data_IF_077616884702
#
_entry.id   IF_077616884702
#
_cell.length_a   1.000
_cell.length_b   1.000
_cell.length_c   1.000
_cell.angle_alpha   90.00
_cell.angle_beta   90.00
_cell.angle_gamma   90.00
#
_symmetry.space_group_name_H-M   'P 1'
#
loop_
_entity.id
_entity.type
_entity.pdbx_description
1 polymer ?
#
# COMPACT_ATOMS: atom_id res chain seq x y z
N UNK A 1 18.31 -30.26 15.20
CA UNK A 1 18.95 -28.89 15.09
C UNK A 1 18.40 -28.08 14.19
N UNK A 2 17.60 -27.49 13.62
CA UNK A 2 16.62 -26.38 13.06
C UNK A 2 17.28 -25.40 13.50
N UNK A 3 18.43 -25.52 12.00
CA UNK A 3 19.27 -23.91 12.38
C UNK A 3 19.02 -23.40 10.96
N UNK A 4 18.64 -21.98 10.73
CA UNK A 4 18.67 -21.52 9.85
C UNK A 4 19.71 -21.82 8.51
N UNK A 5 20.87 -22.08 9.05
CA UNK A 5 21.88 -22.51 8.00
C UNK A 5 21.49 -23.92 7.23
N UNK A 6 20.79 -24.90 7.03
CA UNK A 6 20.08 -25.77 6.62
C UNK A 6 19.89 -25.55 5.00
N UNK A 7 20.56 -26.27 3.65
CA UNK A 7 20.46 -25.56 2.20
C UNK A 7 18.74 -25.61 2.17
N UNK A 8 17.43 -26.70 2.97
CA UNK A 8 16.31 -26.59 2.72
C UNK A 8 15.45 -24.86 3.30
N UNK A 9 16.11 -24.40 4.58
CA UNK A 9 15.47 -23.36 5.20
C UNK A 9 16.37 -21.76 4.97
N UNK A 10 17.45 -22.35 3.87
CA UNK A 10 18.18 -21.05 3.28
C UNK A 10 17.30 -20.62 2.00
N UNK A 11 16.75 -22.18 1.31
CA UNK A 11 15.98 -21.74 0.33
C UNK A 11 14.35 -21.32 0.13
N UNK A 12 14.25 -22.08 1.48
CA UNK A 12 12.88 -20.98 1.75
C UNK A 12 12.91 -19.56 2.31
N UNK A 13 13.96 -19.41 3.07
CA UNK A 13 14.18 -18.11 3.46
C UNK A 13 14.29 -17.41 2.47
N UNK A 14 14.84 -17.42 1.08
CA UNK A 14 14.92 -16.84 -0.68
C UNK A 14 13.37 -16.72 -1.11
N UNK A 15 12.97 -17.77 -0.79
CA UNK A 15 11.45 -17.57 -1.12
C UNK A 15 10.78 -16.52 -0.44
N UNK A 16 10.43 -16.72 0.86
CA UNK A 16 9.77 -15.69 1.79
C UNK A 16 10.31 -14.20 1.37
N UNK A 17 11.68 -14.01 1.56
CA UNK A 17 11.91 -13.24 1.22
C UNK A 17 11.95 -12.13 0.06
N UNK A 18 11.95 -13.05 -1.00
CA UNK A 18 11.04 -12.86 -2.41
C UNK A 18 9.98 -12.43 -2.59
N UNK A 19 9.18 -13.21 -1.61
CA UNK A 19 7.81 -13.16 -1.47
C UNK A 19 7.39 -11.74 -0.60
N UNK A 20 7.77 -11.63 0.21
CA UNK A 20 7.86 -9.93 0.94
C UNK A 20 8.34 -8.59 0.36
N UNK A 21 9.22 -8.98 -0.97
CA UNK A 21 9.38 -7.76 -1.77
C UNK A 21 8.63 -7.56 -2.67
N UNK A 22 7.89 -8.37 -3.25
CA UNK A 22 6.72 -8.66 -4.29
C UNK A 22 5.67 -8.35 -2.77
N UNK A 23 5.30 -9.12 -2.37
CA UNK A 23 4.13 -8.61 -1.27
C UNK A 23 4.12 -7.15 -0.49
N UNK A 24 5.32 -6.65 -0.33
CA UNK A 24 5.72 -5.57 0.56
C UNK A 24 5.52 -4.39 -0.34
N UNK A 25 5.53 -4.44 -1.47
CA UNK A 25 5.17 -3.03 -2.04
C UNK A 25 4.41 -2.27 -2.02
N UNK A 26 2.94 -2.88 -1.84
CA UNK A 26 1.66 -1.84 -1.69
C UNK A 26 1.80 -1.10 -0.17
N UNK A 27 2.75 -2.07 0.97
CA UNK A 27 2.90 -0.97 2.04
C UNK A 27 4.04 -0.36 2.08
N UNK A 28 5.35 -0.16 1.32
CA UNK A 28 5.81 0.42 0.59
C UNK A 28 5.80 1.64 0.39
N UNK A 29 4.53 1.66 -0.57
CA UNK A 29 3.70 2.81 -1.59
C UNK A 29 3.18 3.65 -0.43
N UNK A 30 2.24 2.88 0.33
CA UNK A 30 1.74 3.88 1.21
C UNK A 30 2.39 4.40 2.07
N UNK A 31 3.59 4.29 2.74
CA UNK A 31 4.54 4.71 3.23
C UNK A 31 5.50 6.09 2.53
N UNK A 32 5.45 5.73 1.40
CA UNK A 32 6.71 6.95 0.27
C UNK A 32 5.37 7.62 0.46
N UNK A 33 3.98 7.56 0.08
CA UNK A 33 2.48 8.47 -0.07
C UNK A 33 2.42 9.14 1.09
N UNK A 34 2.53 8.19 2.72
CA UNK A 34 2.02 9.16 3.83
C UNK A 34 3.05 9.77 4.39
N UNK A 35 4.46 9.41 3.83
CA UNK A 35 5.91 9.92 4.02
C UNK A 35 5.44 11.79 3.43
N UNK A 36 5.14 11.83 2.64
CA UNK A 36 4.86 13.35 1.79
C UNK A 36 3.95 14.55 2.19
N UNK A 37 3.07 14.04 3.28
CA UNK A 37 1.95 14.64 3.77
C UNK A 37 2.72 14.86 4.86
N UNK A 38 3.92 14.97 5.58
CA UNK A 38 4.85 16.27 6.57
C UNK A 38 5.76 17.22 6.07
N UNK A 39 5.97 17.90 6.78
CA UNK A 39 7.20 18.95 6.34
C UNK A 39 8.43 17.91 5.69
N UNK A 40 8.76 18.46 4.66
CA UNK A 40 10.01 17.87 3.60
C UNK A 40 10.93 17.43 4.38
N UNK A 41 11.21 18.36 5.25
CA UNK A 41 12.83 17.95 6.49
C UNK A 41 12.81 16.88 7.31
N UNK A 42 11.32 16.45 7.57
CA UNK A 42 10.94 14.84 8.38
C UNK A 42 10.67 13.84 7.61
N UNK A 43 10.12 14.24 5.98
CA UNK A 43 9.85 13.11 5.14
C UNK A 43 10.71 11.11 5.63
N UNK A 44 11.97 11.81 5.73
CA UNK A 44 13.01 10.67 5.09
C UNK A 44 12.87 10.11 6.57
N UNK A 45 13.10 10.90 7.89
CA UNK A 45 12.82 10.30 9.26
C UNK A 45 11.94 9.53 9.31
N UNK A 46 10.72 9.77 8.67
CA UNK A 46 9.28 9.46 9.05
C UNK A 46 9.16 8.39 8.21
N UNK A 47 9.85 7.92 7.23
CA UNK A 47 9.72 6.57 6.26
C UNK A 47 10.55 5.60 7.26
N UNK A 48 12.32 5.90 7.66
CA UNK A 48 13.52 5.02 8.15
C UNK A 48 12.40 4.48 9.59
N UNK A 49 12.06 5.77 10.37
CA UNK A 49 11.26 5.30 11.60
C UNK A 49 10.13 4.36 11.98
N UNK A 50 8.64 4.47 10.27
CA UNK A 50 7.79 4.28 10.39
C UNK A 50 8.58 2.77 9.60
N UNK A 51 9.09 2.47 9.16
CA UNK A 51 9.95 1.40 8.50
C UNK A 51 10.56 0.15 9.34
N UNK A 52 11.24 1.06 10.30
CA UNK A 52 11.79 0.26 11.59
C UNK A 52 10.99 -0.34 12.49
N UNK A 53 9.72 0.70 12.89
CA UNK A 53 9.22 0.36 14.12
C UNK A 53 7.81 -0.82 13.53
N UNK A 54 7.25 -0.77 11.90
CA UNK A 54 6.74 -1.58 11.06
C UNK A 54 7.02 -3.22 11.64
N UNK A 55 8.42 -3.18 11.14
CA UNK A 55 9.17 -4.71 11.11
C UNK A 55 9.39 -5.10 12.60
N UNK A 56 9.45 -4.11 13.40
CA UNK A 56 9.33 -4.72 14.71
C UNK A 56 7.95 -5.04 15.60
N UNK A 57 7.31 -4.17 14.93
CA UNK A 57 5.54 -4.66 15.12
C UNK A 57 5.18 -6.05 13.98
N UNK A 58 5.85 -6.27 13.14
CA UNK A 58 5.77 -7.27 12.04
C UNK A 58 6.14 -8.61 12.86
N UNK A 59 7.38 -8.93 13.25
CA UNK A 59 7.79 -10.17 14.26
C UNK A 59 7.08 -9.95 15.26
N UNK A 60 7.29 -9.38 16.20
CA UNK A 60 5.60 -9.35 17.09
C UNK A 60 4.53 -9.96 17.05
N UNK A 61 3.58 -9.56 15.90
CA UNK A 61 2.71 -9.76 15.08
C UNK A 61 2.71 -11.57 14.24
N UNK A 62 4.07 -11.81 14.03
CA UNK A 62 4.25 -12.85 13.42
C UNK A 62 4.33 -14.05 14.43
N UNK A 63 4.56 -13.65 16.09
CA UNK A 63 4.75 -14.33 17.10
C UNK A 63 3.49 -14.82 18.01
N UNK A 64 2.47 -13.53 17.85
CA UNK A 64 1.01 -13.91 17.85
C UNK A 64 0.21 -14.40 17.06
N UNK A 65 0.57 -14.50 15.95
CA UNK A 65 -0.26 -15.35 14.80
C UNK A 65 0.20 -16.49 14.80
N UNK A 66 1.38 -16.91 15.26
CA UNK A 66 1.61 -18.52 15.10
C UNK A 66 1.04 -19.38 16.42
N UNK A 67 0.89 -18.60 17.49
CA UNK A 67 0.18 -19.31 19.07
C UNK A 67 -1.34 -19.14 18.65
N UNK A 68 -1.91 -17.78 18.03
CA UNK A 68 -3.49 -18.04 18.80
C UNK A 68 -3.72 -17.56 17.27
N UNK A 69 -3.46 -18.27 15.80
CA UNK A 69 -4.28 -17.46 14.50
C UNK A 69 -5.67 -18.05 15.14
N UNK A 70 -6.06 -18.91 14.94
CA UNK A 70 -7.38 -19.42 15.68
C UNK A 70 -8.60 -18.35 15.76
N UNK A 71 -7.98 -17.78 16.74
CA UNK A 71 -8.96 -16.60 17.26
C UNK A 71 -9.15 -15.51 16.09
N UNK A 72 -7.79 -15.19 15.15
CA UNK A 72 -8.36 -14.00 14.28
C UNK A 72 -9.15 -14.83 13.15
N UNK A 73 -9.05 -16.33 13.02
CA UNK A 73 -10.09 -16.56 11.88
C UNK A 73 -10.73 -17.25 12.59
N UNK A 74 -11.59 -16.96 13.64
CA UNK A 74 -13.02 -17.60 14.46
C UNK A 74 -13.99 -16.68 13.68
N UNK A 75 -15.26 -17.39 13.32
CA UNK A 75 -16.30 -16.39 13.20
C UNK A 75 -16.70 -15.75 14.06
N UNK A 76 -16.86 -14.61 14.15
CA UNK A 76 -17.56 -13.43 15.13
C UNK A 76 -18.87 -13.09 14.85
N UNK A 77 -19.06 -13.13 14.06
CA UNK A 77 -20.86 -12.88 13.44
C UNK A 77 -21.16 -13.49 11.62
N UNK A 78 -22.41 -14.06 11.76
CA UNK A 78 -22.39 -13.71 10.45
C UNK A 78 -24.08 -13.20 10.13
N UNK A 79 -23.82 -12.72 8.96
CA UNK A 79 -25.19 -11.70 8.43
C UNK A 79 -25.38 -12.88 7.41
N UNK A 80 -26.93 -12.97 7.18
CA UNK A 80 -27.11 -13.19 5.72
C UNK A 80 -28.56 -12.46 5.74
N UNK A 81 -29.29 -11.95 4.64
CA UNK A 81 -30.16 -10.49 4.33
C UNK A 81 -31.16 -11.50 2.82
N UNK A 82 -31.31 -12.16 3.38
CA UNK A 82 -32.20 -12.48 2.20
C UNK A 82 -31.80 -12.78 0.84
N UNK A 83 -30.49 -13.76 0.58
CA UNK A 83 -29.81 -13.77 0.05
C UNK A 83 -29.18 -12.59 -0.96
N UNK A 84 -28.97 -11.82 -0.77
CA UNK A 84 -28.33 -10.15 -1.69
C UNK A 84 -26.99 -9.83 -0.58
N UNK A 85 -27.25 -10.28 0.42
CA UNK A 85 -25.68 -9.72 1.15
C UNK A 85 -25.50 -10.63 2.08
N UNK A 86 -24.88 -11.84 2.20
CA UNK A 86 -24.93 -12.85 3.37
C UNK A 86 -22.90 -12.97 3.38
N UNK A 87 -22.19 -13.05 4.48
CA UNK A 87 -20.80 -13.37 5.04
C UNK A 87 -21.13 -13.63 6.39
N UNK A 88 -19.56 -14.48 6.99
CA UNK A 88 -19.21 -14.94 7.93
C UNK A 88 -17.81 -13.70 7.96
N UNK A 89 -18.09 -13.03 9.29
CA UNK A 89 -16.94 -12.08 9.38
C UNK A 89 -16.14 -11.90 10.72
N UNK A 90 -15.07 -12.58 10.43
CA UNK A 90 -14.30 -12.94 11.69
C UNK A 90 -13.09 -11.77 11.51
N UNK A 91 -12.12 -11.45 12.61
CA UNK A 91 -11.37 -10.57 13.59
C UNK A 91 -10.62 -10.09 12.29
N UNK A 92 -10.40 -11.04 11.60
CA UNK A 92 -8.75 -10.76 10.59
C UNK A 92 -9.55 -10.13 9.16
N UNK A 93 -10.89 -10.39 8.78
CA UNK A 93 -11.58 -9.86 7.46
C UNK A 93 -11.99 -8.40 8.30
N UNK A 94 -12.46 -7.90 9.16
CA UNK A 94 -12.81 -7.17 10.05
C UNK A 94 -11.64 -5.99 10.21
N UNK A 95 -10.59 -6.31 10.37
CA UNK A 95 -9.58 -5.50 10.39
C UNK A 95 -9.05 -4.98 8.95
N UNK A 96 -9.18 -5.79 7.73
CA UNK A 96 -8.71 -5.74 6.48
C UNK A 96 -9.61 -4.95 5.69
N UNK A 97 -11.34 -4.73 6.21
CA UNK A 97 -12.04 -4.47 5.64
C UNK A 97 -12.19 -2.88 5.84
N UNK A 98 -12.03 -2.94 7.04
CA UNK A 98 -11.81 -0.85 7.77
C UNK A 98 -10.26 -0.45 7.30
N UNK A 99 -9.15 -1.04 7.34
CA UNK A 99 -7.94 -0.88 6.61
C UNK A 99 -8.33 -0.30 5.25
N UNK A 100 -9.03 -1.26 4.26
CA UNK A 100 -9.15 -0.66 2.99
C UNK A 100 -10.43 0.23 2.70
N UNK A 101 -11.75 0.15 3.75
CA UNK A 101 -12.44 1.59 3.87
C UNK A 101 -10.81 2.93 3.97
N UNK A 102 -10.81 3.08 5.14
CA UNK A 102 -10.10 4.03 5.17
C UNK A 102 -9.04 4.51 3.88
N UNK A 103 -8.22 3.54 3.63
CA UNK A 103 -7.29 3.59 2.30
C UNK A 103 -8.61 4.66 1.25
N UNK A 104 -9.49 4.42 1.15
CA UNK A 104 -10.50 4.48 -0.27
C UNK A 104 -10.73 5.83 0.36
N UNK A 105 -10.75 5.96 1.92
CA UNK A 105 -11.67 7.09 2.08
C UNK A 105 -10.52 8.58 2.02
N UNK A 106 -9.26 7.83 2.20
CA UNK A 106 -8.28 8.68 2.92
C UNK A 106 -7.40 8.94 1.00
N UNK A 107 -7.69 8.62 0.27
CA UNK A 107 -7.07 8.44 -0.82
C UNK A 107 -8.53 9.53 -1.41
N UNK A 108 -9.53 9.35 -1.40
CA UNK A 108 -10.93 10.03 -2.26
C UNK A 108 -10.62 11.43 -1.45
N UNK A 109 -10.55 11.36 -0.60
CA UNK A 109 -10.50 13.03 0.83
C UNK A 109 -9.12 13.98 -0.01
N UNK A 110 -8.27 13.53 -0.61
CA UNK A 110 -6.91 13.96 -1.18
C UNK A 110 -7.23 14.29 -2.39
N UNK A 111 -7.88 13.53 -3.53
CA UNK A 111 -8.36 13.84 -4.46
C UNK A 111 -9.29 14.82 -4.72
N UNK A 112 -10.33 14.91 -4.01
CA UNK A 112 -10.99 16.16 -3.92
C UNK A 112 -10.92 17.28 -3.43
N UNK A 113 -9.71 16.99 -2.20
CA UNK A 113 -8.97 18.63 -1.88
C UNK A 113 -7.99 19.25 -3.07
N UNK A 114 -7.13 18.28 -3.99
CA UNK A 114 -6.54 18.40 -4.83
C UNK A 114 -7.28 19.47 -5.90
N UNK A 115 -8.55 18.47 -6.34
CA UNK A 115 -9.47 19.37 -7.07
C UNK A 115 -10.33 21.04 -6.75
N UNK A 116 -10.23 21.18 -5.47
CA UNK A 116 -10.60 22.19 -5.04
C UNK A 116 -9.41 23.03 -4.52
N UNK A 117 -8.00 22.92 -4.74
CA UNK A 117 -7.26 23.50 -4.61
C UNK A 117 -6.08 24.19 -5.79
N UNK A 118 -7.10 23.81 -7.18
CA UNK A 118 -6.99 24.19 -8.20
C UNK A 118 -8.24 25.72 -8.50
N UNK A 119 -8.91 25.92 -7.67
CA UNK A 119 -10.10 26.94 -7.18
C UNK A 119 -9.65 28.32 -6.70
N UNK A 120 -8.22 27.89 -5.59
CA UNK A 120 -8.26 28.68 -4.91
C UNK A 120 -6.17 28.73 -4.46
N UNK A 121 -5.95 29.55 -5.51
CA UNK A 121 -4.20 29.99 -5.33
C UNK A 121 -4.04 30.25 -4.46
N UNK A 122 -4.37 30.81 -3.09
CA UNK A 122 -3.93 31.35 -2.07
C UNK A 122 -3.76 29.84 -0.78
N UNK A 123 -4.38 29.08 -0.64
CA UNK A 123 -4.57 27.86 0.24
C UNK A 123 -3.16 26.87 0.27
N UNK A 124 -2.46 27.25 0.70
CA UNK A 124 -1.48 26.24 1.11
C UNK A 124 -1.38 25.41 2.50
N UNK A 125 -1.14 24.11 1.66
CA UNK A 125 -1.10 22.98 2.54
C UNK A 125 -0.87 23.02 3.89
N UNK A 126 -1.41 22.73 4.91
CA UNK A 126 -0.54 22.79 6.18
C UNK A 126 -0.18 21.20 6.21
N UNK A 127 0.89 20.97 6.35
CA UNK A 127 1.71 19.82 6.23
C UNK A 127 0.81 18.84 8.27
N UNK A 128 0.73 17.62 7.51
CA UNK A 128 0.19 16.57 8.70
C UNK A 128 1.11 16.43 9.82
N UNK A 129 0.62 16.25 10.81
CA UNK A 129 1.74 16.30 12.23
C UNK A 129 2.45 15.07 12.05
N UNK A 130 3.68 14.73 12.10
CA UNK A 130 4.76 14.09 12.26
C UNK A 130 4.12 12.77 13.15
N UNK A 131 3.82 13.27 14.10
CA UNK A 131 3.57 11.53 14.82
C UNK A 131 2.37 10.89 14.63
N UNK A 132 1.34 11.79 14.21
CA UNK A 132 0.06 11.18 13.64
C UNK A 132 0.38 10.54 12.34
N UNK A 133 0.92 10.72 11.17
CA UNK A 133 1.03 10.44 10.29
C UNK A 133 2.17 8.66 10.20
N UNK A 134 3.11 8.91 11.53
CA UNK A 134 3.96 7.32 11.83
C UNK A 134 3.31 6.84 12.47
N UNK A 135 1.94 7.25 13.62
CA UNK A 135 1.23 6.01 13.96
C UNK A 135 0.08 5.39 12.92
N UNK A 136 -0.11 6.36 12.11
CA UNK A 136 -0.89 5.62 10.48
C UNK A 136 0.35 4.78 9.90
N UNK A 137 0.96 5.41 9.66
CA UNK A 137 1.97 3.86 9.13
C UNK A 137 1.89 2.78 9.48
N UNK A 138 2.46 2.62 11.30
CA UNK A 138 2.64 2.05 12.25
C UNK A 138 1.11 0.93 11.99
N UNK A 139 0.02 1.46 11.91
CA UNK A 139 -1.45 1.16 11.87
C UNK A 139 -1.38 0.36 10.84
N UNK A 140 -1.51 0.62 9.28
CA UNK A 140 -1.72 0.24 8.34
C UNK A 140 -0.64 -0.85 7.64
N UNK A 141 0.69 -0.84 8.71
CA UNK A 141 1.68 -1.82 8.12
C UNK A 141 1.00 -2.81 9.25
N UNK A 142 0.48 -2.90 10.34
CA UNK A 142 -0.18 -4.11 11.13
C UNK A 142 -1.31 -4.40 10.15
N UNK A 143 -1.98 -3.93 9.19
CA UNK A 143 -3.29 -4.26 8.77
C UNK A 143 -2.78 -4.86 7.51
N UNK A 144 -1.85 -4.50 6.94
CA UNK A 144 -0.96 -5.58 6.15
C UNK A 144 -0.21 -6.64 6.09
N UNK A 145 0.40 -6.68 7.45
CA UNK A 145 1.38 -7.81 7.67
C UNK A 145 0.27 -8.82 8.02
N UNK A 146 -1.30 -8.63 8.67
CA UNK A 146 -1.90 -10.09 8.40
C UNK A 146 -1.90 -11.11 7.41
N UNK A 147 -2.29 -10.01 5.83
CA UNK A 147 -2.32 -11.12 4.73
C UNK A 147 -1.16 -12.00 4.38
N UNK A 148 0.17 -10.73 4.22
CA UNK A 148 1.66 -11.21 4.39
C UNK A 148 2.09 -12.26 5.25
N UNK A 149 2.01 -12.23 6.70
CA UNK A 149 1.96 -13.18 7.59
C UNK A 149 1.53 -14.63 7.44
N UNK A 150 -0.07 -14.70 7.06
CA UNK A 150 -0.12 -15.76 6.90
C UNK A 150 0.04 -16.65 5.45
N UNK A 151 0.30 -15.77 4.32
CA UNK A 151 0.87 -16.39 2.95
C UNK A 151 1.93 -16.65 3.55
N UNK A 152 3.39 -16.02 4.61
CA UNK A 152 4.18 -16.11 4.82
C UNK A 152 4.69 -17.99 5.55
N UNK A 153 3.55 -18.05 6.62
CA UNK A 153 3.05 -19.32 7.22
C UNK A 153 2.65 -20.27 6.14
N UNK A 154 1.79 -20.11 5.33
CA UNK A 154 1.62 -21.41 4.06
C UNK A 154 2.95 -22.04 3.60
N UNK A 155 4.33 -21.13 3.69
CA UNK A 155 5.47 -21.33 2.82
C UNK A 155 6.15 -22.22 4.16
N UNK A 156 6.27 -21.81 5.73
CA UNK A 156 7.27 -22.41 6.54
C UNK A 156 6.47 -22.22 7.76
N UNK A 157 6.95 -23.18 8.42
CA UNK A 157 6.07 -23.17 9.92
C UNK A 157 7.31 -22.59 11.09
N UNK A 158 8.74 -22.46 10.28
CA UNK A 158 10.14 -21.81 11.41
C UNK A 158 9.59 -20.51 11.32
N UNK A 159 9.28 -20.15 12.49
CA UNK A 159 9.53 -18.63 13.19
C UNK A 159 10.74 -18.25 12.56
N UNK A 160 12.10 -19.02 13.25
CA UNK A 160 13.37 -18.08 13.25
C UNK A 160 13.38 -17.75 11.50
N UNK A 161 13.13 -18.56 10.52
CA UNK A 161 13.38 -18.72 8.89
C UNK A 161 12.41 -17.12 8.99
N UNK A 162 10.96 -17.06 9.13
CA UNK A 162 10.25 -15.90 8.32
C UNK A 162 10.56 -15.33 9.29
N UNK A 163 10.86 -14.83 10.67
CA UNK A 163 11.32 -13.66 11.30
C UNK A 163 12.60 -12.80 10.23
N UNK A 164 14.10 -14.26 9.84
CA UNK A 164 14.83 -13.34 9.47
C UNK A 164 14.29 -12.93 7.66
N UNK A 165 13.52 -13.53 7.43
CA UNK A 165 12.83 -12.56 6.48
C UNK A 165 12.36 -11.50 6.17
N UNK A 166 11.41 -11.59 7.38
CA UNK A 166 10.61 -10.30 7.53
C UNK A 166 11.75 -9.05 8.13
N UNK A 167 12.99 -9.35 9.13
CA UNK A 167 14.20 -7.97 8.47
C UNK A 167 14.61 -7.98 7.52
N UNK A 168 15.12 -8.98 6.82
CA UNK A 168 16.03 -8.75 5.46
C UNK A 168 14.55 -7.92 4.71
N UNK A 169 13.57 -8.17 4.29
CA UNK A 169 12.74 -7.76 3.62
C UNK A 169 12.88 -5.92 4.06
N UNK A 170 12.55 -5.73 5.66
CA UNK A 170 12.68 -4.38 6.17
C UNK A 170 13.49 -3.17 5.77
N UNK A 171 14.90 -4.34 5.47
CA UNK A 171 16.17 -3.53 5.19
C UNK A 171 16.02 -3.10 3.86
N UNK A 172 15.74 -3.73 2.81
CA UNK A 172 15.07 -3.89 1.70
C UNK A 172 14.56 -2.60 1.38
N UNK A 173 13.46 -2.89 1.88
CA UNK A 173 11.87 -1.87 2.24
C UNK A 173 12.73 -0.05 2.42
N UNK A 174 13.64 -0.12 3.39
CA UNK A 174 14.31 1.26 3.73
C UNK A 174 15.29 1.65 2.83
N UNK A 175 16.01 1.06 1.76
CA UNK A 175 16.33 1.48 0.56
C UNK A 175 15.80 1.62 -0.74
N UNK A 176 14.98 0.95 -0.35
CA UNK A 176 14.16 1.13 -2.02
C UNK A 176 12.82 2.54 -1.44
N UNK A 177 12.39 2.56 -0.27
CA UNK A 177 11.55 3.84 0.29
C UNK A 177 11.85 4.88 -0.29
N UNK A 178 12.94 5.49 -0.13
CA UNK A 178 13.68 6.79 -0.44
C UNK A 178 13.72 6.90 -2.42
N UNK A 179 14.01 5.77 -3.47
CA UNK A 179 13.76 6.13 -4.70
C UNK A 179 12.54 6.24 -5.04
N UNK A 180 11.37 5.11 -4.63
CA UNK A 180 10.14 5.19 -4.65
C UNK A 180 9.23 6.31 -4.59
N UNK A 181 10.06 7.06 -3.10
CA UNK A 181 9.05 8.54 -2.84
C UNK A 181 9.60 9.66 -4.14
N UNK A 182 11.18 9.60 -4.40
CA UNK A 182 12.02 10.03 -5.02
C UNK A 182 11.13 10.40 -6.42
N UNK A 183 10.87 8.81 -6.90
CA UNK A 183 9.95 8.83 -7.95
C UNK A 183 8.28 9.56 -7.74
N UNK A 184 7.78 9.62 -7.03
CA UNK A 184 6.70 9.90 -6.78
C UNK A 184 6.85 11.53 -6.71
N UNK A 185 7.66 11.94 -6.37
CA UNK A 185 8.29 13.24 -5.80
C UNK A 185 8.25 14.52 -7.65
N UNK A 186 8.64 13.62 -8.07
CA UNK A 186 9.51 14.50 -9.71
C UNK A 186 8.44 15.62 -10.32
N UNK A 187 7.28 14.87 -10.08
CA UNK A 187 5.86 16.33 -10.88
C UNK A 187 4.89 16.09 -9.74
N UNK A 188 4.07 16.94 -10.10
CA UNK A 188 2.83 16.93 -9.17
C UNK A 188 1.64 16.28 -9.31
N UNK A 189 1.71 15.88 -11.21
CA UNK A 189 1.29 15.02 -11.68
C UNK A 189 1.45 13.10 -11.18
N UNK A 190 2.40 13.31 -10.41
CA UNK A 190 2.87 11.40 -10.26
C UNK A 190 2.15 11.49 -8.57
N UNK A 191 2.31 12.72 -7.88
CA UNK A 191 1.43 12.69 -6.60
C UNK A 191 -0.05 12.22 -7.07
N UNK A 192 -1.04 12.59 -7.70
CA UNK A 192 -2.33 12.20 -8.35
C UNK A 192 -2.11 10.62 -8.53
N UNK A 193 -1.42 9.86 -9.04
CA UNK A 193 -0.77 8.40 -9.63
C UNK A 193 -0.39 7.95 -8.10
N UNK A 194 -0.26 8.39 -7.41
CA UNK A 194 0.20 8.14 -5.74
C UNK A 194 -1.05 7.82 -5.67
N UNK A 195 -2.08 8.24 -5.59
CA UNK A 195 -3.28 8.47 -5.01
C UNK A 195 -4.42 7.65 -5.62
N UNK A 196 -4.47 7.66 -7.06
CA UNK A 196 -5.18 6.48 -7.06
C UNK A 196 -4.43 4.73 -7.16
N UNK A 197 -3.30 4.80 -7.49
CA UNK A 197 -2.53 3.41 -6.40
C UNK A 197 -2.87 3.11 -5.02
N UNK A 198 -2.80 3.89 -4.42
CA UNK A 198 -3.55 4.07 -2.59
C UNK A 198 -4.86 3.11 -2.77
N UNK A 199 -6.12 4.28 -3.99
CA UNK A 199 -7.32 3.84 -4.30
C UNK A 199 -7.17 2.12 -4.45
N UNK A 200 -6.60 1.93 -5.50
CA UNK A 200 -6.29 0.24 -5.93
C UNK A 200 -5.98 -0.49 -4.42
N UNK A 201 -5.07 0.22 -3.57
CA UNK A 201 -4.76 -0.76 -2.76
C UNK A 201 -5.80 -1.15 -1.56
N UNK A 202 -6.58 0.08 -1.67
CA UNK A 202 -7.92 -0.03 -1.03
C UNK A 202 -8.99 -1.09 -1.17
N UNK A 203 -9.03 -1.03 -2.62
CA UNK A 203 -10.03 -1.43 -3.43
C UNK A 203 -9.33 -3.13 -3.29
N UNK A 204 -7.80 -3.16 -3.45
CA UNK A 204 -7.56 -4.73 -3.11
C UNK A 204 -7.97 -5.16 -1.56
N UNK A 205 -7.61 -4.75 -0.79
CA UNK A 205 -8.28 -4.79 0.92
C UNK A 205 -9.61 -5.09 0.91
N UNK A 206 -10.41 -4.30 0.50
CA UNK A 206 -11.98 -4.65 0.22
C UNK A 206 -12.19 -5.55 -0.35
N UNK A 207 -11.37 -6.18 -1.53
CA UNK A 207 -11.74 -7.89 -2.24
C UNK A 207 -11.26 -8.73 -0.87
N UNK A 208 -10.15 -8.32 -0.22
CA UNK A 208 -9.91 -9.57 0.23
C UNK A 208 -10.29 -9.58 1.74
N UNK A 209 -10.73 -8.50 2.20
CA UNK A 209 -11.76 -8.54 3.38
C UNK A 209 -12.98 -9.30 2.30
N UNK A 210 -13.57 -9.10 1.77
CA UNK A 210 -14.79 -9.57 0.96
C UNK A 210 -14.77 -11.31 1.15
N UNK A 211 -13.36 -11.63 0.12
CA UNK A 211 -13.12 -12.89 0.38
C UNK A 211 -12.91 -14.14 1.87
N UNK A 212 -11.88 -13.42 2.33
CA UNK A 212 -11.84 -14.14 3.84
C UNK A 212 -13.36 -14.21 5.23
N UNK A 213 -14.34 -13.00 4.59
CA UNK A 213 -15.89 -13.17 5.15
C UNK A 213 -16.69 -14.32 4.24
N UNK A 214 -16.18 -14.78 3.58
CA UNK A 214 -17.27 -15.29 2.29
C UNK A 214 -18.47 -14.39 1.89
N UNK A 215 -18.31 -13.47 1.36
CA UNK A 215 -19.17 -12.06 1.47
C UNK A 215 -19.58 -12.56 -0.15
N UNK A 216 -21.08 -12.63 -0.04
CA UNK A 216 -21.49 -12.68 -0.94
C UNK A 216 -22.72 -11.20 -1.50
N UNK A 217 -22.49 -11.31 -2.89
CA UNK A 217 -23.11 -9.44 -3.24
C UNK A 217 -23.94 -10.26 -4.40
N UNK A 218 -25.59 -10.14 -4.44
CA UNK A 218 -26.23 -10.60 -5.73
C UNK A 218 -26.32 -12.15 -6.00
N UNK A 219 -26.34 -12.62 -4.73
CA UNK A 219 -25.46 -14.51 -4.89
C UNK A 219 -24.22 -14.77 -5.62
N UNK A 220 -23.70 -13.87 -5.79
CA UNK A 220 -22.00 -13.80 -6.17
C UNK A 220 -21.09 -13.88 -5.21
N UNK A 221 -19.84 -14.71 -4.86
CA UNK A 221 -19.41 -14.33 -3.85
C UNK A 221 -18.39 -13.45 -4.42
N UNK A 222 -17.62 -12.63 -3.75
CA UNK A 222 -16.99 -11.61 -4.08
C UNK A 222 -15.34 -12.92 -3.90
N UNK A 223 -14.67 -12.87 -5.17
CA UNK A 223 -12.77 -12.60 -5.26
C UNK A 223 -12.07 -11.69 -4.89
N UNK A 224 -11.07 -12.10 -4.16
CA UNK A 224 -10.30 -11.78 -4.44
C UNK A 224 -9.33 -10.93 -5.76
N UNK A 225 -8.44 -9.26 -5.39
CA UNK A 225 -8.78 -9.80 -6.99
C UNK A 225 -6.94 -9.88 -6.47
N UNK A 226 -5.98 -10.36 -7.88
CA UNK A 226 -4.88 -11.03 -8.55
C UNK A 226 -3.54 -10.42 -8.40
N UNK A 227 -3.17 -10.53 -7.38
CA UNK A 227 -1.60 -9.67 -7.19
C UNK A 227 -0.77 -9.20 -8.22
N UNK A 228 -1.25 -10.47 -9.39
CA UNK A 228 -0.77 -10.50 -11.22
C UNK A 228 -1.22 -9.06 -11.61
N UNK A 229 -3.17 -9.16 -11.29
CA UNK A 229 -4.01 -8.34 -11.90
C UNK A 229 -3.58 -6.68 -11.40
N UNK A 230 -2.85 -6.62 -10.39
CA UNK A 230 -3.08 -5.45 -9.62
C UNK A 230 -1.61 -4.68 -10.03
N UNK A 231 -0.37 -5.74 -10.02
CA UNK A 231 0.68 -5.22 -10.66
C UNK A 231 0.27 -5.03 -11.78
N UNK A 232 -0.22 -5.38 -12.87
CA UNK A 232 -0.91 -5.22 -13.74
C UNK A 232 -1.58 -3.69 -14.53
N UNK A 233 -2.24 -3.80 -13.87
CA UNK A 233 -2.74 -2.27 -13.48
C UNK A 233 -1.80 -0.92 -13.00
N UNK A 234 -1.05 -0.90 -11.84
CA UNK A 234 -0.44 -0.37 -11.86
C UNK A 234 0.77 -0.07 -12.75
N UNK A 235 1.32 -0.87 -13.71
CA UNK A 235 1.91 -0.50 -14.93
C UNK A 235 1.55 0.09 -15.63
N UNK A 236 -0.07 -0.41 -16.20
CA UNK A 236 -0.83 0.28 -16.93
C UNK A 236 -0.64 2.18 -16.63
N UNK A 237 -1.67 2.31 -15.54
CA UNK A 237 -1.29 3.78 -15.24
C UNK A 237 -0.37 4.93 -14.82
N UNK A 238 0.87 3.73 -14.86
CA UNK A 238 2.02 4.64 -14.59
C UNK A 238 3.05 4.92 -15.86
N UNK A 239 2.70 3.86 -17.02
CA UNK A 239 2.73 3.74 -18.38
C UNK A 239 2.26 5.04 -19.25
N UNK A 240 0.40 5.26 -18.89
CA UNK A 240 -0.26 6.10 -19.18
C UNK A 240 0.16 7.52 -18.87
N UNK A 241 0.67 7.21 -17.61
CA UNK A 241 0.99 8.82 -16.78
C UNK A 241 2.05 9.31 -17.51
N UNK A 242 3.42 8.27 -17.96
CA UNK A 242 4.40 8.59 -18.79
C UNK A 242 4.25 9.10 -20.04
N UNK A 243 2.71 8.83 -20.86
CA UNK A 243 2.77 8.29 -21.80
C UNK A 243 1.58 10.23 -22.02
N UNK A 244 1.12 10.78 -21.03
CA UNK A 244 0.57 11.88 -20.67
C UNK A 244 1.58 12.53 -20.56
N UNK A 245 2.69 12.70 -19.53
CA UNK A 245 3.65 14.01 -19.17
C UNK A 245 4.19 14.33 -20.40
N UNK A 246 4.58 13.12 -21.12
CA UNK A 246 5.36 13.41 -22.45
C UNK A 246 4.96 13.91 -23.37
N UNK A 247 2.87 13.95 -23.87
CA UNK A 247 2.39 14.82 -24.56
C UNK A 247 2.16 16.08 -23.51
N UNK A 248 1.51 16.01 -22.61
CA UNK A 248 1.57 17.99 -21.85
C UNK A 248 3.05 18.58 -22.59
N UNK A 249 4.32 18.10 -21.87
CA UNK A 249 5.48 18.62 -22.27
C UNK A 249 5.71 19.32 -23.83
N UNK A 250 4.84 18.13 -24.63
CA UNK A 250 5.02 18.83 -26.41
C UNK A 250 4.12 19.75 -26.63
N UNK A 251 2.89 19.87 -25.85
CA UNK A 251 2.14 21.20 -26.05
C UNK A 251 2.58 22.10 -25.35
N UNK A 252 2.88 22.35 -24.22
CA UNK A 252 3.56 23.35 -23.67
C UNK A 252 4.84 24.13 -24.89
N UNK A 253 5.61 23.25 -25.25
CA UNK A 253 6.73 23.30 -25.72
C UNK A 253 6.58 24.46 -27.38
N UNK A 254 5.02 23.56 -28.17
CA UNK A 254 4.47 24.34 -29.46
C UNK A 254 3.74 25.49 -29.00
N UNK A 255 2.91 25.59 -27.62
CA UNK A 255 2.42 26.53 -27.39
C UNK A 255 3.41 27.89 -27.04
N UNK A 256 4.52 27.25 -26.61
CA UNK A 256 6.04 28.94 -26.64
C UNK A 256 6.53 29.02 -27.72
N UNK A 257 6.15 28.25 -28.64
CA UNK A 257 7.42 28.55 -30.00
C UNK A 257 6.37 29.69 -30.86
N UNK A 258 4.93 29.16 -30.84
CA UNK A 258 3.93 29.93 -31.09
C UNK A 258 3.67 31.30 -30.91
N UNK A 259 3.81 31.53 -29.54
CA UNK A 259 3.82 32.81 -28.58
C UNK A 259 4.96 33.81 -28.97
N UNK A 260 6.16 33.26 -29.33
CA UNK A 260 7.06 33.84 -29.61
C UNK A 260 7.18 34.04 -31.38
N UNK A 261 6.52 33.31 -32.00
CA UNK A 261 6.67 33.94 -33.55
C UNK A 261 5.68 34.86 -33.87
N UNK A 262 4.67 35.06 -33.09
CA UNK A 262 3.29 36.21 -33.07
C UNK A 262 4.28 37.32 -32.37
N UNK A 263 5.08 37.63 -31.45
CA UNK A 263 6.30 38.93 -31.12
C UNK A 263 6.93 39.07 -32.30
N UNK A 264 7.85 38.24 -32.97
CA UNK A 264 8.53 38.83 -33.48
C UNK A 264 7.72 39.32 -34.81
N UNK A 265 6.63 39.32 -35.36
CA UNK A 265 5.87 39.81 -36.41
C UNK A 265 5.58 41.15 -36.19
N UNK A 266 5.15 41.66 -35.15
CA UNK A 266 4.99 43.23 -34.91
C UNK A 266 6.07 44.17 -34.73
#
# INVERSE_FOLDING_TARGET
>A
MDGLFTIENLFTLGMLVLLQAVLGFDNLLYIALESQRVEASKQAKLRRLGIGLAVILRVALLFVLMKVISLFQDVLFSIDYRGIFAGHFTLHSLIVFIGGIFIIYTALKEINHMLMLEEDENSKRKPRSFTVSLIWIVIMNAVFSFDSILSAMALSDNFIVMAAAIIIGGILMIWLSDHVTEFLKKNRMYEVVGLFILLLVGVMLLSEGGHISHLTLFGTEITPMSKGTFYLVITVIVVVEVVQSRYQKRLIATKLYNDKTHINQK
#
